data_IF_387057904150
#
_entry.id   IF_387057904150
#
_cell.length_a   1.000
_cell.length_b   1.000
_cell.length_c   1.000
_cell.angle_alpha   90.00
_cell.angle_beta   90.00
_cell.angle_gamma   90.00
#
_symmetry.space_group_name_H-M   'P 1'
#
loop_
_entity.id
_entity.type
_entity.pdbx_description
1 polymer ?
#
# COMPACT_ATOMS: atom_id res chain seq x y z
N UNK A 1 68.24 35.94 18.98
CA UNK A 1 67.21 36.84 19.32
C UNK A 1 65.93 36.10 18.32
N UNK A 2 66.37 35.19 17.49
CA UNK A 2 65.17 34.56 17.01
C UNK A 2 64.43 34.00 17.01
N UNK A 3 64.40 33.04 18.58
CA UNK A 3 63.80 31.90 19.58
C UNK A 3 63.03 32.62 19.97
N UNK A 4 62.91 33.80 20.67
CA UNK A 4 62.07 34.81 20.97
C UNK A 4 60.67 35.33 20.81
N UNK A 5 61.22 35.52 19.30
CA UNK A 5 60.10 36.49 18.85
C UNK A 5 59.35 35.54 17.73
N UNK A 6 59.48 34.03 17.71
CA UNK A 6 58.72 32.99 17.57
C UNK A 6 57.62 32.54 18.32
N UNK A 7 58.23 32.16 19.38
CA UNK A 7 56.95 32.17 20.84
C UNK A 7 55.78 33.42 20.65
N UNK A 8 56.05 34.39 20.52
CA UNK A 8 54.96 35.77 20.64
C UNK A 8 54.08 35.23 19.55
N UNK A 9 54.48 34.68 18.59
CA UNK A 9 53.45 34.87 16.92
C UNK A 9 52.84 33.55 17.26
N UNK A 10 53.63 32.40 17.83
CA UNK A 10 52.54 31.12 17.94
C UNK A 10 51.26 31.29 19.36
N UNK A 11 52.01 32.37 20.37
CA UNK A 11 50.87 32.87 21.24
C UNK A 11 49.57 34.00 20.52
N UNK A 12 50.32 34.24 19.72
CA UNK A 12 48.82 35.31 19.29
C UNK A 12 48.18 34.32 18.11
N UNK A 13 48.62 33.06 17.92
CA UNK A 13 47.78 32.07 16.85
C UNK A 13 46.83 31.56 17.72
N UNK A 14 47.15 31.14 18.76
CA UNK A 14 46.91 30.61 19.55
C UNK A 14 45.32 31.38 20.57
N UNK A 15 45.24 32.42 20.05
CA UNK A 15 44.34 33.14 20.62
C UNK A 15 43.24 34.30 19.98
N UNK A 16 43.74 34.02 18.61
CA UNK A 16 42.56 33.84 17.60
C UNK A 16 41.94 32.76 17.34
N UNK A 17 41.65 31.48 17.92
CA UNK A 17 41.25 30.33 18.09
C UNK A 17 40.06 30.04 18.92
N UNK A 18 39.89 30.86 20.07
CA UNK A 18 39.36 31.00 21.22
C UNK A 18 37.91 31.93 20.61
N UNK A 19 37.78 32.71 20.13
CA UNK A 19 37.28 33.87 19.72
C UNK A 19 36.06 33.39 18.56
N UNK A 20 36.26 32.19 17.80
CA UNK A 20 35.03 32.11 17.04
C UNK A 20 33.75 31.65 17.40
N UNK A 21 33.32 32.32 17.38
CA UNK A 21 31.28 31.98 18.27
C UNK A 21 31.14 30.74 17.37
N UNK A 22 30.86 29.80 18.15
CA UNK A 22 30.05 28.47 17.63
C UNK A 22 28.77 29.21 17.30
N UNK A 23 28.64 28.91 15.65
CA UNK A 23 27.22 29.22 16.06
C UNK A 23 26.83 28.16 15.43
N UNK A 24 26.35 27.54 16.37
CA UNK A 24 25.16 26.73 16.55
C UNK A 24 24.27 26.18 15.43
N UNK A 25 24.25 26.05 14.41
CA UNK A 25 23.28 26.15 13.25
C UNK A 25 22.11 24.85 14.37
N UNK A 26 21.44 25.26 14.60
CA UNK A 26 20.37 24.43 14.63
C UNK A 26 19.66 24.78 13.54
N UNK A 27 19.75 23.08 13.39
CA UNK A 27 19.49 21.94 12.69
C UNK A 27 17.71 22.36 12.99
N UNK A 28 17.00 23.08 12.56
CA UNK A 28 15.38 23.40 12.45
C UNK A 28 15.63 21.68 11.91
N UNK A 29 15.11 20.65 12.46
CA UNK A 29 14.59 19.44 12.42
C UNK A 29 12.92 20.13 12.40
N UNK A 30 12.49 20.23 11.12
CA UNK A 30 10.94 20.72 10.89
C UNK A 30 10.87 18.80 10.31
N UNK A 31 10.53 18.43 10.66
CA UNK A 31 9.74 17.15 10.34
C UNK A 31 8.61 17.37 9.63
N UNK A 32 8.29 18.93 9.45
CA UNK A 32 6.96 19.00 8.57
C UNK A 32 6.87 18.89 7.16
N UNK A 33 6.02 17.14 7.03
CA UNK A 33 6.19 16.74 5.29
C UNK A 33 4.95 18.01 4.76
N UNK A 34 5.47 18.44 3.54
CA UNK A 34 4.97 19.58 2.54
C UNK A 34 3.44 19.11 3.20
N UNK A 35 2.41 19.85 3.06
CA UNK A 35 1.07 19.71 2.72
C UNK A 35 0.86 19.51 1.13
N UNK A 36 -0.39 18.06 1.28
CA UNK A 36 -0.92 17.79 -0.08
C UNK A 36 -1.58 19.00 -0.52
N UNK A 37 -1.39 19.47 -2.42
CA UNK A 37 -2.40 20.42 -2.62
C UNK A 37 -3.24 19.21 -3.34
N UNK A 38 -4.25 19.40 -2.54
CA UNK A 38 -5.54 18.80 -2.92
C UNK A 38 -6.34 18.79 -4.07
N UNK A 39 -6.02 19.87 -4.99
CA UNK A 39 -6.77 20.41 -6.04
C UNK A 39 -5.66 19.82 -7.49
N UNK A 40 -4.48 19.39 -7.11
CA UNK A 40 -3.60 19.01 -8.10
C UNK A 40 -3.74 17.55 -8.41
N UNK A 41 -3.76 17.55 -9.64
CA UNK A 41 -3.50 16.32 -10.33
C UNK A 41 -2.89 15.37 -10.30
N UNK A 42 -3.07 13.77 -10.11
CA UNK A 42 -2.10 13.29 -10.22
C UNK A 42 -2.29 12.11 -11.20
N UNK A 43 -0.74 11.34 -11.36
CA UNK A 43 -0.99 10.38 -12.52
C UNK A 43 -0.18 9.02 -12.12
N UNK A 44 -0.82 8.05 -11.89
CA UNK A 44 -0.59 6.63 -11.57
C UNK A 44 -0.14 5.69 -12.70
N UNK A 45 1.15 5.28 -12.62
CA UNK A 45 1.55 3.86 -13.22
C UNK A 45 1.87 2.69 -12.74
N UNK A 46 1.28 1.69 -13.39
CA UNK A 46 1.39 0.80 -12.69
C UNK A 46 2.01 -0.66 -13.91
N UNK A 47 2.87 -1.04 -13.10
CA UNK A 47 3.98 -1.99 -14.29
C UNK A 47 3.15 -3.99 -13.84
N UNK A 48 2.61 -4.10 -14.74
CA UNK A 48 2.43 -6.09 -14.75
C UNK A 48 3.01 -6.59 -15.65
N UNK A 49 4.09 -7.43 -15.33
CA UNK A 49 5.52 -8.05 -15.28
C UNK A 49 6.03 -9.38 -14.06
N UNK A 50 5.91 -10.64 -14.73
CA UNK A 50 6.00 -11.62 -13.81
C UNK A 50 7.27 -12.37 -14.81
N UNK A 51 8.01 -12.91 -13.60
CA UNK A 51 9.45 -13.34 -14.46
C UNK A 51 10.25 -12.80 -15.59
N UNK A 52 9.90 -12.12 -15.17
CA UNK A 52 11.02 -10.77 -16.39
C UNK A 52 9.97 -10.89 -17.54
N UNK A 53 8.71 -11.81 -17.78
CA UNK A 53 7.58 -11.28 -18.76
C UNK A 53 6.84 -10.29 -18.98
N UNK A 54 6.56 -9.33 -19.55
CA UNK A 54 5.78 -8.46 -19.60
C UNK A 54 3.87 -9.17 -20.34
N UNK A 55 2.81 -8.32 -19.30
CA UNK A 55 1.85 -8.95 -19.62
C UNK A 55 0.68 -7.88 -20.29
N UNK A 56 0.80 -8.19 -21.45
CA UNK A 56 -0.15 -7.35 -22.59
C UNK A 56 -1.46 -7.08 -22.21
N UNK A 57 -2.40 -6.25 -22.63
CA UNK A 57 -3.68 -6.22 -22.84
C UNK A 57 -4.75 -6.82 -21.03
N UNK A 58 -3.69 -7.15 -20.28
CA UNK A 58 -4.58 -7.03 -18.98
C UNK A 58 -5.51 -6.20 -18.24
N UNK A 59 -6.63 -6.24 -18.00
CA UNK A 59 -7.35 -5.36 -17.51
C UNK A 59 -7.57 -5.24 -16.36
N UNK A 60 -7.17 -3.81 -16.21
CA UNK A 60 -6.52 -3.31 -14.22
C UNK A 60 -7.96 -2.45 -14.00
N UNK A 61 -8.61 -2.93 -12.92
CA UNK A 61 -9.60 -1.48 -12.38
C UNK A 61 -9.14 -1.00 -11.35
N UNK A 62 -9.53 0.25 -11.35
CA UNK A 62 -8.90 1.33 -10.21
C UNK A 62 -10.23 1.77 -9.53
N UNK A 63 -9.90 1.34 -8.08
CA UNK A 63 -11.14 2.43 -7.19
C UNK A 63 -10.63 3.17 -6.10
N UNK A 64 -11.22 4.09 -6.06
CA UNK A 64 -10.88 5.11 -5.04
C UNK A 64 -11.27 5.06 -4.01
N UNK A 65 -10.30 4.61 -2.89
CA UNK A 65 -10.98 4.23 -1.32
C UNK A 65 -11.29 5.15 -0.70
N UNK A 66 -10.76 6.23 -0.55
CA UNK A 66 -10.75 7.33 0.18
C UNK A 66 -10.16 8.86 -0.48
N UNK A 67 -10.72 9.95 -0.57
CA UNK A 67 -9.99 11.18 -0.18
C UNK A 67 -8.88 11.52 0.58
N UNK A 68 -8.03 12.17 0.59
CA UNK A 68 -6.96 12.84 1.51
C UNK A 68 -7.08 14.21 1.52
N UNK A 69 -7.14 14.57 2.89
CA UNK A 69 -6.56 15.77 3.31
C UNK A 69 -5.64 16.80 2.95
N UNK A 70 -5.48 18.06 2.97
CA UNK A 70 -3.50 18.52 3.04
C UNK A 70 -3.00 18.10 3.78
N UNK A 71 -3.58 17.72 5.29
CA UNK A 71 -2.75 17.45 6.38
C UNK A 71 -2.36 15.55 6.47
N UNK A 72 -2.87 14.84 5.11
CA UNK A 72 -2.72 13.73 5.06
C UNK A 72 -3.91 12.36 5.96
N UNK A 73 -4.73 13.33 5.74
CA UNK A 73 -5.61 12.26 6.58
C UNK A 73 -6.64 11.84 5.70
N UNK A 74 -7.30 10.54 5.58
CA UNK A 74 -7.84 10.24 4.99
C UNK A 74 -9.78 9.79 5.09
N UNK A 75 -10.41 9.89 4.84
CA UNK A 75 -11.52 9.82 4.40
C UNK A 75 -12.53 8.98 3.38
N UNK A 76 -12.94 7.60 3.95
CA UNK A 76 -13.67 6.69 3.19
C UNK A 76 -14.67 7.54 1.90
N UNK A 77 -14.40 6.69 0.55
CA UNK A 77 -15.77 7.51 -0.42
C UNK A 77 -16.71 7.18 0.07
N UNK A 78 -17.98 7.06 -0.56
CA UNK A 78 -19.63 6.97 -0.44
C UNK A 78 -19.65 5.50 -0.63
N UNK A 79 -18.91 4.18 -1.14
CA UNK A 79 -18.73 2.95 -1.38
C UNK A 79 -18.33 2.27 -0.56
N UNK A 80 -17.33 2.84 0.25
CA UNK A 80 -16.22 2.76 1.08
C UNK A 80 -17.07 2.96 2.28
N UNK A 81 -17.79 3.55 2.83
CA UNK A 81 -17.89 4.27 3.99
C UNK A 81 -18.58 3.21 5.02
N UNK A 82 -19.47 2.15 4.53
CA UNK A 82 -20.04 1.17 4.64
C UNK A 82 -18.98 0.40 5.48
N UNK A 83 -18.09 0.03 5.16
CA UNK A 83 -17.03 -0.75 6.08
C UNK A 83 -16.26 -0.57 7.18
N UNK A 84 -16.74 0.70 7.24
CA UNK A 84 -16.04 1.40 9.21
C UNK A 84 -14.71 1.24 8.79
N UNK A 85 -14.09 1.37 8.03
CA UNK A 85 -12.62 0.71 8.17
C UNK A 85 -12.00 1.99 8.39
N UNK A 86 -10.81 1.93 9.30
CA UNK A 86 -10.05 3.17 10.00
C UNK A 86 -8.62 2.93 9.09
N UNK A 87 -8.49 4.14 8.35
CA UNK A 87 -7.16 4.14 7.45
C UNK A 87 -6.07 5.74 8.19
N UNK A 88 -6.52 5.94 9.03
CA UNK A 88 -5.68 7.00 9.91
C UNK A 88 -4.95 5.91 11.27
N UNK A 89 -3.95 6.38 11.22
CA UNK A 89 -3.15 5.77 12.08
C UNK A 89 -2.36 4.24 12.00
N UNK A 90 -2.56 4.35 10.95
CA UNK A 90 -2.11 2.72 10.30
C UNK A 90 -0.53 2.48 10.39
N UNK A 91 0.16 1.76 10.69
CA UNK A 91 1.67 1.97 11.60
C UNK A 91 2.71 0.45 10.60
N UNK A 92 1.87 -0.56 10.41
CA UNK A 92 2.41 -1.79 10.05
C UNK A 92 2.17 -1.82 8.28
N UNK A 93 2.50 -2.91 7.84
CA UNK A 93 2.55 -3.35 6.63
C UNK A 93 1.08 -4.42 6.77
N UNK A 94 1.31 -5.14 7.77
CA UNK A 94 0.12 -6.26 8.22
C UNK A 94 -1.43 -5.45 8.22
N UNK A 95 -1.29 -4.30 9.01
CA UNK A 95 -1.97 -3.77 8.90
C UNK A 95 -2.73 -3.33 7.72
N UNK A 96 -1.81 -2.82 6.67
CA UNK A 96 -2.31 -2.72 5.46
C UNK A 96 -2.69 -4.19 4.30
N UNK A 97 -2.55 -5.01 4.87
CA UNK A 97 -3.06 -6.16 4.08
C UNK A 97 -4.40 -6.85 4.06
N UNK A 98 -4.54 -6.31 5.71
CA UNK A 98 -6.07 -6.50 6.02
C UNK A 98 -6.66 -5.46 5.62
N UNK A 99 -6.60 -4.50 5.44
CA UNK A 99 -6.92 -3.47 4.49
C UNK A 99 -7.55 -3.25 3.60
N UNK A 100 -6.18 -3.61 2.81
CA UNK A 100 -6.82 -4.35 1.42
C UNK A 100 -7.27 -5.98 1.08
N UNK A 101 -7.66 -6.57 2.28
CA UNK A 101 -7.92 -7.86 2.12
C UNK A 101 -9.40 -7.58 2.29
N UNK A 102 -10.18 -6.83 2.63
CA UNK A 102 -11.15 -6.23 3.46
C UNK A 102 -11.73 -5.69 2.40
N UNK A 103 -10.85 -4.30 1.68
CA UNK A 103 -11.58 -3.83 0.14
C UNK A 103 -11.73 -4.70 -0.96
N UNK A 104 -11.43 -5.78 -0.76
CA UNK A 104 -11.35 -6.35 -1.86
C UNK A 104 -12.37 -7.30 -1.85
N UNK A 105 -12.76 -7.67 -0.72
CA UNK A 105 -13.78 -8.79 -0.07
C UNK A 105 -15.09 -7.80 -0.10
N UNK A 106 -14.98 -6.14 -0.06
CA UNK A 106 -16.23 -5.42 0.15
C UNK A 106 -16.74 -5.30 -1.36
N UNK A 107 -15.52 -4.77 -2.06
CA UNK A 107 -15.74 -5.03 -3.73
C UNK A 107 -16.96 -6.05 -4.45
N UNK A 108 -16.26 -6.86 -3.90
CA UNK A 108 -17.28 -8.03 -4.40
C UNK A 108 -18.46 -8.49 -3.91
N UNK A 109 -18.65 -8.19 -2.58
CA UNK A 109 -19.74 -8.65 -1.86
C UNK A 109 -20.94 -7.39 -2.51
N UNK A 110 -20.42 -6.33 -2.23
CA UNK A 110 -21.27 -5.27 -2.67
C UNK A 110 -21.43 -4.82 -4.26
N UNK A 111 -20.26 -5.54 -4.79
CA UNK A 111 -20.45 -5.16 -6.39
C UNK A 111 -20.04 -3.91 -6.56
N UNK A 112 -18.95 -3.69 -5.97
CA UNK A 112 -18.63 -2.53 -6.29
C UNK A 112 -18.03 -1.83 -7.73
N UNK A 113 -18.94 -1.19 -8.52
CA UNK A 113 -18.06 -0.79 -9.77
C UNK A 113 -16.74 0.00 -9.64
N UNK A 114 -15.91 -0.45 -10.98
CA UNK A 114 -14.49 0.24 -10.67
C UNK A 114 -14.75 1.69 -11.31
N UNK A 115 -13.94 2.61 -10.64
CA UNK A 115 -14.15 4.30 -11.14
C UNK A 115 -13.40 4.28 -12.28
N UNK A 116 -12.17 3.64 -12.41
CA UNK A 116 -11.55 3.60 -13.97
C UNK A 116 -11.03 2.33 -14.62
N UNK A 117 -10.78 1.68 -15.53
CA UNK A 117 -10.81 0.57 -16.17
C UNK A 117 -9.74 0.79 -17.33
N UNK A 118 -8.46 0.32 -17.27
CA UNK A 118 -7.78 0.49 -18.22
C UNK A 118 -6.91 -0.73 -18.54
N UNK A 119 -6.07 -0.99 -19.82
CA UNK A 119 -5.11 -2.21 -20.04
C UNK A 119 -4.17 -1.87 -20.12
N UNK A 120 -3.05 -2.76 -19.39
CA UNK A 120 -1.67 -2.55 -20.32
C UNK A 120 -1.33 -3.04 -21.58
N UNK A 121 -0.06 -2.15 -21.59
CA UNK A 121 0.37 -2.21 -23.17
C UNK A 121 1.58 -2.83 -23.62
N UNK A 122 2.29 -3.40 -24.27
CA UNK A 122 3.12 -4.52 -25.14
C UNK A 122 4.47 -4.76 -23.33
N UNK A 123 4.90 -3.21 -22.54
CA UNK A 123 5.78 -3.49 -21.69
C UNK A 123 4.67 -4.00 -20.67
N UNK A 124 3.87 -4.14 -20.40
CA UNK A 124 2.86 -4.14 -19.00
C UNK A 124 2.83 -3.19 -18.29
N UNK A 125 2.68 -2.08 -18.72
CA UNK A 125 2.68 -0.75 -18.17
C UNK A 125 1.02 -0.27 -18.62
N UNK A 126 0.40 0.41 -17.40
CA UNK A 126 -0.90 1.00 -17.59
C UNK A 126 -1.21 2.03 -16.99
N UNK A 127 -1.43 3.20 -17.39
CA UNK A 127 -1.52 4.75 -16.82
C UNK A 127 -2.75 4.95 -16.46
N UNK A 128 -2.88 5.78 -15.58
CA UNK A 128 -4.14 6.62 -14.92
C UNK A 128 -4.35 8.28 -14.60
N UNK A 129 -4.60 8.66 -15.76
CA UNK A 129 -4.12 10.26 -15.88
C UNK A 129 -5.92 10.91 -15.05
N UNK A 130 -5.11 12.13 -14.50
CA UNK A 130 -6.02 13.20 -14.24
C UNK A 130 -7.10 12.27 -12.82
N UNK A 131 -6.43 11.69 -11.94
CA UNK A 131 -6.53 10.82 -10.39
C UNK A 131 -6.75 12.25 -9.45
N UNK A 132 -7.82 12.24 -9.16
CA UNK A 132 -7.70 12.91 -7.47
C UNK A 132 -6.16 12.60 -6.48
N UNK A 133 -6.11 13.66 -5.58
CA UNK A 133 -5.65 12.80 -4.37
C UNK A 133 -6.33 12.21 -3.62
N UNK A 134 -5.58 10.70 -3.02
CA UNK A 134 -6.65 9.98 -2.79
C UNK A 134 -5.50 8.61 -1.78
N UNK A 135 -6.79 7.42 -2.13
CA UNK A 135 -6.17 6.20 -1.87
C UNK A 135 -7.07 5.73 -2.80
N UNK A 136 -5.97 4.68 -3.66
CA UNK A 136 -6.56 3.89 -4.89
C UNK A 136 -6.19 2.69 -4.22
N UNK A 137 -7.43 1.63 -4.78
CA UNK A 137 -7.36 0.05 -4.58
C UNK A 137 -6.76 -0.33 -6.69
N UNK A 138 -6.05 -0.56 -7.05
CA UNK A 138 -5.63 -1.29 -8.34
C UNK A 138 -5.71 -3.23 -8.26
N UNK A 139 -6.68 -3.77 -8.94
CA UNK A 139 -7.11 -5.17 -8.98
C UNK A 139 -7.07 -5.83 -10.53
N UNK A 140 -6.04 -6.78 -10.17
CA UNK A 140 -6.31 -7.34 -11.74
C UNK A 140 -6.56 -9.20 -11.84
N UNK A 141 -6.05 -9.16 -10.27
CA UNK A 141 -5.71 -10.99 -9.91
C UNK A 141 -5.09 -11.91 -11.05
N UNK A 142 -5.53 -12.97 -11.00
CA UNK A 142 -4.81 -14.18 -12.07
C UNK A 142 -4.59 -13.97 -13.29
N UNK A 143 -3.81 -13.58 -14.28
CA UNK A 143 -3.66 -13.66 -15.47
C UNK A 143 -2.81 -15.12 -16.14
N UNK A 144 -3.42 -15.48 -17.45
CA UNK A 144 -3.02 -16.74 -17.83
C UNK A 144 -2.06 -15.97 -19.09
N UNK A 145 -0.84 -15.60 -19.85
CA UNK A 145 -0.30 -15.41 -20.80
C UNK A 145 -0.28 -16.55 -21.53
N UNK A 146 0.72 -16.48 -22.76
CA UNK A 146 1.19 -17.85 -23.77
C UNK A 146 2.16 -18.62 -23.05
N UNK A 147 2.82 -18.44 -21.90
CA UNK A 147 3.51 -19.04 -21.67
C UNK A 147 3.15 -19.38 -20.43
N UNK A 148 2.87 -18.46 -19.31
CA UNK A 148 3.09 -18.50 -17.91
C UNK A 148 1.50 -18.40 -17.56
N UNK A 149 0.86 -18.49 -15.96
CA UNK A 149 0.01 -18.13 -15.51
C UNK A 149 0.73 -17.00 -14.31
N UNK A 150 0.05 -16.13 -14.03
CA UNK A 150 0.75 -15.10 -13.09
C UNK A 150 -0.61 -15.05 -12.29
N UNK A 151 -0.39 -15.04 -10.67
CA UNK A 151 -0.96 -14.01 -9.92
C UNK A 151 -0.92 -12.69 -9.81
N UNK A 152 -1.16 -11.80 -9.67
CA UNK A 152 -0.77 -10.51 -9.27
C UNK A 152 -1.56 -9.79 -7.95
N UNK A 153 -1.04 -9.37 -7.14
CA UNK A 153 -1.81 -8.87 -6.03
C UNK A 153 -2.19 -7.54 -6.31
N UNK A 154 -3.35 -7.56 -5.81
CA UNK A 154 -4.00 -5.75 -5.75
C UNK A 154 -2.57 -5.03 -4.88
N UNK A 155 -2.91 -3.42 -5.62
CA UNK A 155 -1.91 -2.72 -5.12
C UNK A 155 -2.63 -1.64 -4.30
N UNK A 156 -2.71 -1.05 -3.11
CA UNK A 156 -2.86 -0.13 -2.26
C UNK A 156 -2.45 1.01 -2.70
N UNK A 157 -2.31 2.22 -3.14
CA UNK A 157 -1.63 3.11 -3.79
C UNK A 157 -2.15 4.37 -3.19
N UNK A 158 -1.31 5.22 -2.08
CA UNK A 158 -1.18 6.56 -1.71
C UNK A 158 -1.32 7.67 -3.01
N UNK A 159 -1.91 8.62 -3.88
CA UNK A 159 -1.62 9.76 -4.17
C UNK A 159 -2.15 11.07 -3.52
N UNK A 160 -1.31 12.06 -3.19
CA UNK A 160 0.10 12.15 -3.79
C UNK A 160 0.92 10.51 -2.91
N UNK A 161 1.94 10.14 -3.61
CA UNK A 161 3.04 9.43 -2.95
C UNK A 161 3.77 10.46 -2.09
N UNK A 162 4.61 9.81 -1.31
CA UNK A 162 5.60 10.57 -1.16
C UNK A 162 7.31 10.18 -0.93
N UNK A 163 7.82 11.50 -1.58
CA UNK A 163 9.53 11.28 -1.75
C UNK A 163 10.48 10.89 -0.43
N UNK A 164 11.62 10.06 -0.61
CA UNK A 164 12.61 10.18 0.80
C UNK A 164 12.59 11.30 1.70
N UNK A 165 12.60 12.67 1.28
CA UNK A 165 12.36 13.80 1.49
C UNK A 165 11.18 13.96 2.15
N UNK A 166 10.19 13.18 1.82
CA UNK A 166 8.73 14.07 2.29
C UNK A 166 7.80 14.78 1.92
N UNK A 167 8.36 14.94 0.62
CA UNK A 167 7.64 15.53 -0.47
C UNK A 167 6.25 15.07 -1.03
N UNK A 168 5.30 15.72 -1.04
CA UNK A 168 3.92 15.38 -2.33
C UNK A 168 4.94 14.70 -3.41
N UNK A 169 4.44 13.75 -4.18
CA UNK A 169 4.89 13.43 -5.94
C UNK A 169 3.72 13.08 -5.72
N UNK A 170 3.05 13.54 -7.04
CA UNK A 170 1.45 13.53 -7.93
C UNK A 170 1.78 13.00 -9.13
N UNK A 171 3.11 12.14 -9.59
CA UNK A 171 3.26 11.10 -10.71
C UNK A 171 4.04 9.80 -9.96
N UNK A 172 2.87 8.89 -9.75
CA UNK A 172 3.49 7.64 -8.89
C UNK A 172 3.66 6.58 -10.07
N UNK A 173 4.80 5.65 -9.73
CA UNK A 173 5.09 4.26 -10.48
C UNK A 173 5.24 3.46 -9.53
N UNK A 174 4.09 2.35 -9.39
CA UNK A 174 4.27 1.43 -9.04
C UNK A 174 4.34 -0.44 -9.19
N UNK A 175 5.51 -0.76 -8.90
CA UNK A 175 5.66 -2.49 -9.95
C UNK A 175 4.42 -3.27 -8.99
N UNK A 176 3.51 -4.03 -9.53
CA UNK A 176 2.57 -5.25 -9.23
C UNK A 176 3.68 -6.26 -8.37
N UNK A 177 2.97 -6.56 -7.69
CA UNK A 177 4.05 -7.79 -6.87
C UNK A 177 3.45 -9.16 -7.71
N UNK A 178 3.76 -9.83 -8.36
CA UNK A 178 3.37 -11.37 -8.99
C UNK A 178 4.06 -12.63 -8.40
N UNK A 179 3.25 -13.40 -8.47
CA UNK A 179 3.38 -14.73 -8.28
C UNK A 179 3.49 -15.61 -9.49
N UNK A 180 4.30 -16.89 -9.73
CA UNK A 180 4.03 -17.48 -10.76
C UNK A 180 3.17 -18.71 -10.88
N UNK A 181 2.26 -19.07 -11.09
CA UNK A 181 1.84 -20.28 -10.97
C UNK A 181 2.10 -21.55 -11.89
N UNK A 182 2.66 -22.14 -11.45
CA UNK A 182 3.51 -23.75 -12.38
C UNK A 182 2.35 -24.56 -12.98
N UNK A 183 2.70 -24.72 -14.32
CA UNK A 183 1.38 -25.64 -14.81
C UNK A 183 1.04 -26.64 -14.61
N UNK A 184 2.23 -27.61 -13.36
CA UNK A 184 1.55 -28.89 -12.96
C UNK A 184 0.90 -28.30 -11.52
N UNK A 185 0.77 -27.45 -10.87
CA UNK A 185 -0.11 -27.06 -9.62
C UNK A 185 -1.56 -26.87 -9.91
N UNK A 186 -2.28 -27.64 -9.91
CA UNK A 186 -3.76 -27.60 -9.55
C UNK A 186 -3.92 -26.78 -8.57
N UNK A 187 -3.29 -25.62 -7.89
CA UNK A 187 -3.62 -25.83 -6.41
C UNK A 187 -4.58 -24.22 -6.44
N UNK A 188 -5.56 -24.52 -6.13
CA UNK A 188 -6.63 -23.47 -5.45
C UNK A 188 -6.67 -23.16 -4.40
N UNK A 189 -6.27 -21.76 -4.70
CA UNK A 189 -6.15 -20.85 -2.64
C UNK A 189 -7.36 -20.42 -2.83
N UNK A 190 -8.10 -20.94 -1.72
CA UNK A 190 -9.16 -20.30 -1.00
C UNK A 190 -9.18 -19.50 0.14
N UNK A 191 -9.55 -18.20 -0.24
CA UNK A 191 -9.24 -17.60 1.27
C UNK A 191 -10.64 -16.83 1.78
N UNK A 192 -10.63 -17.45 3.38
CA UNK A 192 -11.85 -16.97 3.83
C UNK A 192 -11.77 -15.87 4.61
N UNK A 193 -12.75 -15.35 4.37
CA UNK A 193 -12.61 -13.91 5.58
C UNK A 193 -13.95 -13.58 5.66
N UNK A 194 -14.23 -13.62 7.24
CA UNK A 194 -15.27 -12.75 7.77
C UNK A 194 -15.04 -11.08 7.98
N UNK A 195 -16.36 -10.79 7.05
CA UNK A 195 -16.49 -9.13 7.30
C UNK A 195 -17.46 -9.23 8.22
N UNK A 196 -17.36 -7.96 9.40
CA UNK A 196 -18.73 -7.80 9.90
C UNK A 196 -18.89 -6.19 9.24
N UNK A 197 -20.57 -6.09 9.74
CA UNK A 197 -21.16 -4.86 8.85
C UNK A 197 -21.84 -4.43 9.99
N UNK A 198 -21.92 -3.25 10.12
CA UNK A 198 -23.15 -2.75 11.16
C UNK A 198 -22.97 -3.06 12.75
N UNK A 199 -21.82 -3.06 12.90
CA UNK A 199 -21.19 -3.53 14.63
C UNK A 199 -21.00 -1.86 14.95
N UNK A 200 -21.48 -1.15 15.82
CA UNK A 200 -21.17 0.36 15.69
C UNK A 200 -20.28 0.14 17.33
N UNK A 201 -20.51 -1.16 17.53
CA UNK A 201 -19.27 -1.40 18.51
C UNK A 201 -18.42 -2.60 18.40
N UNK A 202 -17.40 -3.13 18.65
CA UNK A 202 -16.10 -4.15 18.62
C UNK A 202 -16.25 -4.98 19.70
N UNK A 203 -17.07 -4.52 20.39
CA UNK A 203 -17.66 -5.33 22.04
C UNK A 203 -19.02 -6.54 21.86
N UNK A 204 -19.30 -6.50 20.92
CA UNK A 204 -20.34 -7.22 20.56
C UNK A 204 -19.79 -8.47 19.73
N UNK A 205 -18.58 -8.13 19.02
CA UNK A 205 -18.26 -9.70 18.46
C UNK A 205 -17.91 -11.11 19.10
N UNK A 206 -18.27 -11.93 19.06
CA UNK A 206 -17.79 -12.96 19.52
C UNK A 206 -15.96 -13.40 19.56
N UNK A 207 -15.36 -14.47 20.63
CA UNK A 207 -14.03 -14.77 20.49
C UNK A 207 -13.73 -15.33 19.37
N UNK A 208 -14.36 -15.97 18.53
CA UNK A 208 -14.14 -16.61 17.39
C UNK A 208 -15.45 -17.48 16.69
N UNK A 209 -15.23 -17.26 15.39
CA UNK A 209 -16.24 -18.50 14.80
C UNK A 209 -15.92 -19.59 14.09
N UNK A 210 -16.70 -20.55 14.19
CA UNK A 210 -16.43 -22.04 13.47
C UNK A 210 -16.95 -21.82 11.86
N UNK A 211 -16.09 -22.51 10.59
CA UNK A 211 -16.22 -22.23 9.69
C UNK A 211 -16.26 -23.33 9.16
N UNK A 212 -17.28 -23.99 8.46
CA UNK A 212 -17.27 -25.58 8.00
C UNK A 212 -16.92 -25.18 6.36
N UNK A 213 -16.04 -25.79 5.77
CA UNK A 213 -15.53 -25.76 4.18
C UNK A 213 -16.41 -27.61 3.54
N UNK A 214 -17.14 -26.61 2.96
CA UNK A 214 -17.75 -28.36 2.17
C UNK A 214 -17.10 -28.51 0.67
N UNK A 215 -16.85 -30.07 0.01
CA UNK A 215 -16.15 -29.69 -1.08
C UNK A 215 -16.81 -31.57 -1.59
N UNK A 216 -17.73 -31.02 -2.58
CA UNK A 216 -18.53 -31.92 -3.26
C UNK A 216 -19.98 -32.49 -2.33
N UNK A 217 -20.67 -31.90 -1.79
CA UNK A 217 -21.43 -31.99 -0.58
C UNK A 217 -20.74 -32.37 1.00
N UNK A 218 -19.34 -32.89 0.98
CA UNK A 218 -18.77 -33.40 1.92
C UNK A 218 -17.96 -32.59 2.97
N UNK A 219 -17.85 -32.52 4.19
CA UNK A 219 -17.18 -31.50 4.73
C UNK A 219 -16.05 -31.84 4.84
N UNK A 220 -15.54 -31.16 4.37
CA UNK A 220 -14.06 -30.96 3.34
C UNK A 220 -12.79 -30.32 4.87
N UNK A 221 -13.18 -29.71 5.54
CA UNK A 221 -12.16 -28.68 6.35
C UNK A 221 -13.38 -27.84 7.76
N UNK A 222 -12.93 -28.02 8.87
CA UNK A 222 -13.44 -26.74 9.86
C UNK A 222 -11.82 -25.90 10.33
N UNK A 223 -12.62 -24.39 10.49
CA UNK A 223 -11.14 -23.62 10.68
C UNK A 223 -11.72 -22.58 11.73
N UNK A 224 -11.22 -22.15 12.56
CA UNK A 224 -11.80 -20.91 13.36
C UNK A 224 -11.12 -19.53 13.17
N UNK A 225 -12.49 -18.53 12.77
CA UNK A 225 -11.31 -17.50 12.46
C UNK A 225 -11.87 -16.51 13.71
N UNK A 226 -10.93 -15.76 14.26
CA UNK A 226 -10.59 -15.13 15.49
C UNK A 226 -9.81 -13.48 15.35
N UNK A 227 -9.77 -12.96 15.89
CA UNK A 227 -9.08 -11.52 15.85
C UNK A 227 -7.33 -11.70 16.09
N UNK A 228 -7.04 -13.01 16.37
CA UNK A 228 -6.03 -13.50 16.19
C UNK A 228 -5.02 -14.39 15.13
N UNK A 229 -6.04 -14.23 13.86
CA UNK A 229 -5.82 -14.60 12.83
C UNK A 229 -6.62 -13.38 11.75
N UNK A 230 -6.84 -12.37 12.27
CA UNK A 230 -7.69 -11.15 11.60
C UNK A 230 -8.78 -11.63 10.41
N UNK A 231 -9.67 -12.68 11.78
CA UNK A 231 -11.00 -12.98 11.37
C UNK A 231 -10.72 -13.68 9.35
N UNK A 232 -9.44 -13.69 8.77
CA UNK A 232 -8.92 -14.42 7.54
C UNK A 232 -8.44 -16.26 8.10
N UNK A 233 -8.32 -16.96 7.36
CA UNK A 233 -8.19 -17.82 6.44
C UNK A 233 -7.52 -18.32 5.13
N UNK A 234 -6.37 -18.29 4.73
CA UNK A 234 -5.71 -19.30 3.64
C UNK A 234 -6.03 -20.54 3.44
N UNK A 235 -6.75 -21.10 2.84
CA UNK A 235 -6.52 -22.51 2.14
C UNK A 235 -6.01 -22.79 0.83
N UNK A 236 -4.69 -24.01 0.68
CA UNK A 236 -4.14 -24.06 -0.04
C UNK A 236 -4.96 -25.61 -0.49
N UNK A 237 -5.73 -25.80 -1.79
CA UNK A 237 -6.35 -27.47 -2.36
C UNK A 237 -5.46 -27.68 -3.45
N UNK A 238 -4.15 -29.09 -2.75
CA UNK A 238 -4.22 -29.71 -3.95
C UNK A 238 -4.95 -30.89 -4.70
N UNK A 239 -5.15 -30.38 -5.76
CA UNK A 239 -6.16 -31.58 -6.47
C UNK A 239 -5.09 -32.61 -7.29
#
# INVERSE_FOLDING_TARGET
MAKRRMAVMIALICLYFWLTPCYAMAASTTDASEPINVNQECMLTLTYTCDGTAFEDVSVKLYQIADVSSDFQYTLTSHFEPSELILNGIRTNGEWDVIRSTLEANIIADNINADAVAKTDSEGLVCFESLKPGLYLATVGTVTGKELTCFFDSALVALPGLSADGRPQYQVTVASKSEMIPPSDKEIELKVLKLWKGDEGRNSRPKNIEVEIFRDSASYKKIVLSQDNNWSYNLSLIH
#
